data_IF_098145141349
#
_entry.id   IF_098145141349
#
_cell.length_a   1.000
_cell.length_b   1.000
_cell.length_c   1.000
_cell.angle_alpha   90.00
_cell.angle_beta   90.00
_cell.angle_gamma   90.00
#
_symmetry.space_group_name_H-M   'P 1'
#
loop_
_entity.id
_entity.type
_entity.pdbx_description
1 polymer ?
#
# COMPACT_ATOMS: atom_id res chain seq x y z
N UNK A 1 -20.82 -10.66 1.09
CA UNK A 1 -19.45 -11.47 0.59
C UNK A 1 -18.61 -11.78 2.06
N UNK A 2 -17.53 -12.98 2.52
CA UNK A 2 -17.13 -13.52 3.50
C UNK A 2 -15.78 -12.80 3.53
N UNK A 3 -15.16 -13.02 4.73
CA UNK A 3 -13.47 -12.17 5.52
C UNK A 3 -12.86 -12.27 4.29
N UNK A 4 -12.88 -14.02 4.43
CA UNK A 4 -11.40 -14.49 3.62
C UNK A 4 -11.83 -13.52 1.84
N UNK A 5 -12.63 -13.20 1.48
CA UNK A 5 -12.68 -12.64 0.05
C UNK A 5 -12.21 -11.18 0.27
N UNK A 6 -12.53 -10.44 1.69
CA UNK A 6 -12.10 -9.19 1.96
C UNK A 6 -10.39 -9.20 2.27
N UNK A 7 -9.79 -10.34 2.92
CA UNK A 7 -8.28 -10.44 3.55
C UNK A 7 -8.23 -10.84 2.24
N UNK A 8 -8.39 -11.15 0.64
CA UNK A 8 -7.86 -11.45 -0.60
C UNK A 8 -7.89 -9.87 -1.81
N UNK A 9 -8.85 -9.56 -1.13
CA UNK A 9 -9.09 -7.92 -1.80
C UNK A 9 -7.76 -6.87 -1.18
N UNK A 10 -8.02 -6.75 0.38
CA UNK A 10 -6.80 -6.19 1.05
C UNK A 10 -5.16 -6.57 0.32
N UNK A 11 -4.88 -7.83 -0.22
CA UNK A 11 -3.80 -8.33 -0.64
C UNK A 11 -3.69 -7.86 -1.82
N UNK A 12 -5.22 -8.21 -2.61
CA UNK A 12 -4.42 -7.02 -4.31
C UNK A 12 -4.45 -5.36 -4.41
N UNK A 13 -5.16 -4.97 -3.31
CA UNK A 13 -4.64 -3.67 -2.89
C UNK A 13 -3.16 -3.56 -2.38
N UNK A 14 -2.48 -4.43 -1.85
CA UNK A 14 -1.55 -4.21 -1.35
C UNK A 14 -0.44 -3.92 -2.48
N UNK A 15 -0.59 -5.07 -3.27
CA UNK A 15 0.03 -5.51 -4.78
C UNK A 15 -0.02 -3.81 -5.43
N UNK A 16 -0.90 -3.09 -5.79
CA UNK A 16 -1.44 -2.05 -6.42
C UNK A 16 -0.85 -1.42 -5.70
N UNK A 17 -0.90 -0.77 -4.91
CA UNK A 17 -0.01 0.30 -3.92
C UNK A 17 1.45 -0.21 -4.26
N UNK A 18 1.82 -1.32 -4.43
CA UNK A 18 3.41 -1.63 -4.51
C UNK A 18 3.41 -1.21 -5.87
N UNK A 19 3.17 -1.65 -7.06
CA UNK A 19 3.18 -1.25 -8.18
C UNK A 19 3.12 0.44 -8.40
N UNK A 20 2.14 0.94 -7.41
CA UNK A 20 2.20 2.47 -7.91
C UNK A 20 3.33 3.29 -7.66
N UNK A 21 3.94 2.47 -5.96
CA UNK A 21 5.56 2.78 -5.83
C UNK A 21 6.20 3.05 -6.86
N UNK A 22 6.63 1.46 -6.94
CA UNK A 22 7.32 1.29 -7.78
C UNK A 22 7.69 1.77 -9.26
N UNK A 23 6.38 2.62 -9.91
CA UNK A 23 6.51 2.95 -11.14
C UNK A 23 6.64 4.59 -11.15
N UNK A 24 5.89 5.13 -9.52
CA UNK A 24 6.60 6.59 -9.15
C UNK A 24 7.57 6.69 -8.59
N UNK A 25 8.43 6.12 -7.83
CA UNK A 25 9.27 6.02 -7.31
C UNK A 25 11.01 6.53 -8.58
N UNK A 26 10.97 6.22 -9.62
CA UNK A 26 12.22 6.64 -10.16
C UNK A 26 11.89 8.25 -10.87
N UNK A 27 10.14 8.42 -11.18
CA UNK A 27 9.41 9.83 -11.62
C UNK A 27 10.02 10.53 -10.26
N UNK A 28 9.56 10.30 -9.13
CA UNK A 28 10.43 11.23 -7.98
C UNK A 28 11.46 11.23 -7.63
N UNK A 29 12.46 10.58 -8.17
CA UNK A 29 13.65 10.51 -7.91
C UNK A 29 14.39 11.57 -9.05
N UNK A 30 13.81 11.78 -10.59
CA UNK A 30 14.36 12.11 -11.45
C UNK A 30 13.69 14.25 -11.47
N UNK A 31 12.65 14.26 -10.61
CA UNK A 31 12.37 15.84 -10.22
C UNK A 31 13.69 16.34 -9.14
N UNK A 32 13.34 17.58 -9.02
CA UNK A 32 14.38 18.36 -8.20
C UNK A 32 13.47 19.69 -7.76
N UNK A 33 14.38 20.09 -6.23
CA UNK A 33 13.64 21.83 -5.40
C UNK A 33 12.47 21.07 -4.83
N UNK A 34 11.25 22.30 -4.93
CA UNK A 34 9.70 21.99 -4.17
C UNK A 34 8.89 20.69 -5.29
N UNK A 35 9.36 20.35 -6.08
CA UNK A 35 8.46 18.90 -6.65
C UNK A 35 9.31 17.75 -6.71
N UNK A 36 9.99 17.30 -5.92
CA UNK A 36 10.86 16.49 -5.47
C UNK A 36 10.39 16.45 -3.91
N UNK A 37 10.23 17.49 -3.06
CA UNK A 37 9.71 17.23 -1.93
C UNK A 37 8.25 17.32 -2.14
N UNK A 38 7.34 17.21 -2.78
CA UNK A 38 6.38 17.14 -2.87
C UNK A 38 5.80 15.95 -3.18
N UNK A 39 6.27 15.08 -4.59
CA UNK A 39 6.76 13.54 -4.59
C UNK A 39 7.02 12.96 -3.60
N UNK A 40 8.09 13.39 -2.80
CA UNK A 40 8.56 12.53 -1.86
C UNK A 40 7.23 12.24 -0.80
N UNK A 41 6.83 13.72 -0.28
CA UNK A 41 5.42 13.45 0.56
C UNK A 41 4.33 12.63 0.15
N UNK A 42 4.43 12.54 -0.99
CA UNK A 42 3.18 11.42 -1.77
C UNK A 42 3.33 10.24 -1.40
N UNK A 43 4.97 9.70 -1.62
CA UNK A 43 5.72 8.45 -1.90
C UNK A 43 5.62 7.83 -0.58
N UNK A 44 5.77 9.02 0.69
CA UNK A 44 5.45 8.44 2.28
C UNK A 44 3.69 8.20 2.44
N UNK A 45 2.93 9.03 1.65
CA UNK A 45 1.47 8.18 1.67
C UNK A 45 1.34 6.56 1.38
N UNK A 46 1.64 6.93 0.43
CA UNK A 46 1.50 5.68 -0.60
C UNK A 46 2.18 4.24 0.31
N UNK A 47 3.31 4.79 1.11
CA UNK A 47 3.93 4.10 1.85
C UNK A 47 3.05 3.61 3.22
N UNK A 48 2.22 4.43 3.77
CA UNK A 48 1.79 4.45 5.03
C UNK A 48 0.28 3.50 4.04
N UNK A 49 -0.31 3.94 3.77
CA UNK A 49 -1.43 3.22 2.77
C UNK A 49 -1.32 1.33 2.84
N UNK A 50 -0.26 1.43 1.97
CA UNK A 50 0.21 -0.37 2.03
C UNK A 50 0.75 -0.83 3.23
N UNK A 51 1.13 0.05 4.41
CA UNK A 51 1.50 -0.61 5.55
C UNK A 51 -0.14 -1.10 5.87
N UNK A 52 -1.48 0.06 5.91
CA UNK A 52 -2.34 -0.10 6.66
C UNK A 52 -3.00 -1.26 6.65
N UNK A 53 -3.46 -1.28 4.55
CA UNK A 53 -3.55 -2.74 4.18
C UNK A 53 -2.76 -3.99 4.80
N UNK A 54 -1.49 -4.08 4.36
CA UNK A 54 -0.69 -4.96 5.06
C UNK A 54 -1.72 -5.15 6.46
N UNK A 55 -1.45 -4.18 7.12
CA UNK A 55 -2.42 -4.87 8.67
C UNK A 55 -3.33 -4.96 8.68
N UNK A 56 -4.25 -4.66 8.00
CA UNK A 56 -5.74 -5.19 7.70
C UNK A 56 -5.79 -6.42 7.45
N UNK A 57 -5.27 -6.49 6.24
CA UNK A 57 -4.99 -8.38 5.70
C UNK A 57 -4.73 -9.20 6.88
N UNK A 58 -3.51 -9.06 7.52
CA UNK A 58 -3.43 -9.98 7.75
C UNK A 58 -4.23 -10.47 9.31
N UNK A 59 -5.18 -8.40 10.11
CA UNK A 59 -5.44 -8.64 10.89
C UNK A 59 -7.04 -9.84 10.75
N UNK A 60 -7.23 -9.64 9.63
CA UNK A 60 -8.51 -10.65 8.84
C UNK A 60 -8.13 -12.06 8.36
N UNK A 61 -6.88 -12.47 8.02
CA UNK A 61 -6.40 -13.67 8.12
C UNK A 61 -6.67 -14.38 9.20
N UNK A 62 -5.89 -13.70 10.58
CA UNK A 62 -5.61 -14.22 11.95
C UNK A 62 -7.22 -14.66 12.91
N UNK A 63 -8.33 -13.42 12.09
CA UNK A 63 -9.30 -13.95 12.89
C UNK A 63 -9.80 -14.96 12.74
N UNK A 64 -9.57 -15.90 11.48
CA UNK A 64 -9.87 -17.04 11.11
C UNK A 64 -9.02 -18.11 11.69
N UNK A 65 -8.02 -18.07 12.30
CA UNK A 65 -6.99 -18.53 12.60
C UNK A 65 -7.33 -19.63 13.97
N UNK A 66 -8.19 -18.47 14.60
CA UNK A 66 -8.59 -18.76 16.23
C UNK A 66 -10.03 -19.05 16.48
N UNK A 67 -10.99 -18.79 14.80
CA UNK A 67 -12.03 -19.58 14.75
C UNK A 67 -12.42 -20.73 14.21
#
# INVERSE_FOLDING_TARGET
>A
MGLENLAAAYRRDEQTLTRQIDRFLPYAKSLTGEKRHEAYRRLSCLYEMRRDVRLTAGLLEHYYDRC
#
